data_IF_872776126768
#
_entry.id   IF_872776126768
#
_cell.length_a   1.000
_cell.length_b   1.000
_cell.length_c   1.000
_cell.angle_alpha   90.00
_cell.angle_beta   90.00
_cell.angle_gamma   90.00
#
_symmetry.space_group_name_H-M   'P 1'
#
loop_
_entity.id
_entity.type
_entity.pdbx_description
1 polymer ?
#
# COMPACT_ATOMS: atom_id res chain seq x y z
N UNK A 1 -15.28 -23.99 30.28
CA UNK A 1 -13.92 -22.64 29.75
C UNK A 1 -13.71 -22.79 28.64
N UNK A 2 -14.17 -21.33 27.92
CA UNK A 2 -13.46 -21.46 26.65
C UNK A 2 -12.43 -20.72 26.78
N UNK A 3 -11.54 -21.12 26.04
CA UNK A 3 -10.22 -20.23 25.76
C UNK A 3 -10.51 -19.29 24.44
N UNK A 4 -10.76 -18.03 25.19
CA UNK A 4 -10.37 -16.78 24.55
C UNK A 4 -9.33 -16.91 23.52
N UNK A 5 -9.03 -17.21 22.31
CA UNK A 5 -8.17 -16.87 21.63
C UNK A 5 -8.15 -15.36 21.24
N UNK A 6 -6.73 -15.15 21.74
CA UNK A 6 -6.31 -13.51 21.76
C UNK A 6 -6.07 -13.23 20.04
N UNK A 7 -7.27 -12.86 19.76
CA UNK A 7 -6.99 -12.59 18.40
C UNK A 7 -5.95 -11.10 18.46
N UNK A 8 -4.88 -11.69 17.62
CA UNK A 8 -3.54 -10.84 17.27
C UNK A 8 -4.00 -9.57 17.04
N UNK A 9 -3.60 -8.87 17.73
CA UNK A 9 -3.95 -7.53 17.24
C UNK A 9 -2.70 -7.25 15.87
N UNK A 10 -3.61 -7.41 15.24
CA UNK A 10 -2.99 -7.27 13.48
C UNK A 10 -2.29 -6.01 13.71
N UNK A 11 -1.11 -5.88 13.22
CA UNK A 11 -0.44 -4.30 13.01
C UNK A 11 -1.27 -4.21 11.55
N UNK A 12 -1.71 -2.53 11.54
CA UNK A 12 -2.53 -2.98 11.02
C UNK A 12 -1.49 -2.43 9.12
N UNK A 13 -0.21 -2.49 9.20
CA UNK A 13 0.89 -2.05 8.70
C UNK A 13 1.32 -3.62 8.39
N UNK A 14 1.07 -5.02 8.54
CA UNK A 14 1.43 -5.84 8.20
C UNK A 14 0.71 -6.36 7.16
N UNK A 15 1.77 -6.24 5.91
CA UNK A 15 1.51 -6.32 4.74
C UNK A 15 0.88 -8.01 4.44
N UNK A 16 0.19 -9.15 4.73
CA UNK A 16 0.36 -10.37 4.06
C UNK A 16 -0.45 -10.61 2.76
N UNK A 17 0.84 -11.42 2.03
CA UNK A 17 0.54 -11.65 0.76
C UNK A 17 -0.38 -12.97 0.24
N UNK A 18 -1.08 -13.28 -0.88
CA UNK A 18 -1.55 -14.50 -0.92
C UNK A 18 -1.44 -15.72 -0.53
N UNK A 19 -0.15 -15.98 -0.41
CA UNK A 19 0.59 -17.04 0.27
C UNK A 19 0.89 -17.02 1.96
N UNK A 20 0.00 -15.95 2.64
CA UNK A 20 0.73 -15.50 3.86
C UNK A 20 2.09 -14.86 4.22
N UNK A 21 2.63 -15.14 3.57
CA UNK A 21 3.99 -14.33 3.52
C UNK A 21 4.04 -12.78 4.04
N UNK A 22 4.94 -12.19 4.76
CA UNK A 22 4.93 -10.98 5.46
C UNK A 22 5.76 -9.98 4.15
N UNK A 23 5.46 -8.89 3.82
CA UNK A 23 5.72 -7.93 3.46
C UNK A 23 6.02 -6.92 4.27
N UNK A 24 7.43 -6.07 4.02
CA UNK A 24 7.44 -4.50 4.80
C UNK A 24 7.22 -3.75 3.54
N UNK A 25 6.49 -2.98 3.93
CA UNK A 25 6.47 -1.48 3.48
C UNK A 25 7.25 -0.46 3.31
N UNK A 26 7.86 -0.08 2.02
CA UNK A 26 9.02 0.67 2.25
C UNK A 26 9.02 2.20 1.48
N UNK A 27 9.19 2.82 1.77
CA UNK A 27 8.15 4.78 0.95
C UNK A 27 9.74 5.44 0.84
N UNK A 28 10.62 5.74 -0.69
CA UNK A 28 11.59 6.84 -0.71
C UNK A 28 10.09 7.60 -1.82
N UNK A 29 11.11 8.76 -1.34
CA UNK A 29 10.98 10.52 -2.21
C UNK A 29 11.70 9.74 -3.92
N UNK A 30 11.15 10.13 -4.84
CA UNK A 30 11.41 9.92 -6.19
C UNK A 30 11.56 12.08 -6.28
N UNK A 31 13.28 11.74 -6.47
CA UNK A 31 13.81 13.44 -7.03
C UNK A 31 13.41 13.39 -8.46
N UNK A 32 13.02 14.94 -8.36
CA UNK A 32 12.97 15.30 -10.21
C UNK A 32 13.92 15.10 -10.45
N UNK A 33 13.41 14.43 -12.38
CA UNK A 33 15.01 14.37 -13.01
C UNK A 33 14.01 15.76 -14.47
N UNK A 34 15.13 15.56 -15.67
CA UNK A 34 15.05 16.30 -16.69
C UNK A 34 13.72 15.34 -17.29
N UNK A 35 13.29 14.32 -17.08
CA UNK A 35 12.53 13.81 -17.41
C UNK A 35 11.35 12.80 -16.66
N UNK A 36 11.53 13.13 -15.32
CA UNK A 36 10.45 12.84 -14.29
C UNK A 36 10.59 13.91 -13.29
N UNK A 37 8.93 13.84 -13.65
CA UNK A 37 8.53 15.10 -12.38
C UNK A 37 8.56 14.12 -10.93
N UNK A 38 8.90 15.21 -9.56
CA UNK A 38 8.93 14.32 -8.11
C UNK A 38 7.53 13.55 -8.46
N UNK A 39 8.42 12.85 -7.24
CA UNK A 39 6.73 11.79 -7.37
C UNK A 39 7.72 10.80 -5.72
N UNK A 40 6.92 9.59 -5.57
CA UNK A 40 7.09 8.33 -4.79
C UNK A 40 7.43 7.25 -4.92
N UNK A 41 8.58 6.65 -5.03
CA UNK A 41 8.43 5.22 -4.55
C UNK A 41 8.08 4.13 -3.66
N UNK A 42 7.18 3.26 -4.01
CA UNK A 42 6.38 2.08 -2.82
C UNK A 42 7.40 0.85 -3.22
N UNK A 43 7.95 0.60 -2.24
CA UNK A 43 8.54 -1.11 -2.33
C UNK A 43 7.97 -1.85 -1.45
N UNK A 44 7.29 -3.02 -1.95
CA UNK A 44 7.03 -4.13 -1.44
C UNK A 44 8.43 -5.27 -0.74
N UNK A 45 8.87 -5.52 0.07
CA UNK A 45 9.76 -6.30 0.22
C UNK A 45 9.37 -7.79 1.10
N UNK A 46 9.36 -9.02 0.39
CA UNK A 46 9.27 -10.06 1.27
C UNK A 46 9.78 -10.46 1.87
N UNK A 47 9.37 -10.33 3.14
CA UNK A 47 10.21 -10.27 4.32
C UNK A 47 11.41 -11.68 4.63
N UNK A 48 10.87 -13.00 3.91
CA UNK A 48 11.46 -14.55 3.66
C UNK A 48 12.54 -14.44 2.31
N UNK A 49 11.75 -14.02 1.28
CA UNK A 49 12.92 -14.09 0.34
C UNK A 49 13.64 -13.15 -0.32
N UNK A 50 13.49 -12.00 0.65
CA UNK A 50 13.77 -10.89 -0.31
C UNK A 50 13.67 -10.42 -1.03
N UNK A 51 12.64 -10.58 -1.85
CA UNK A 51 11.82 -10.32 -3.03
C UNK A 51 11.47 -8.95 -3.26
N UNK A 52 11.09 -8.06 -4.26
CA UNK A 52 11.42 -6.53 -4.14
C UNK A 52 10.03 -6.28 -5.31
N UNK A 53 9.16 -5.78 -4.93
CA UNK A 53 8.07 -4.90 -5.85
C UNK A 53 8.30 -3.66 -5.46
N UNK A 54 8.31 -2.77 -7.05
CA UNK A 54 7.93 -1.50 -6.79
C UNK A 54 7.14 -0.78 -7.53
N UNK A 55 6.45 0.41 -7.11
CA UNK A 55 5.31 1.38 -7.99
C UNK A 55 5.72 2.75 -7.58
N UNK A 56 5.75 3.45 -9.00
CA UNK A 56 6.18 4.84 -8.98
C UNK A 56 4.89 5.68 -8.81
N UNK A 57 4.92 6.56 -7.66
CA UNK A 57 3.37 7.50 -8.30
C UNK A 57 4.41 9.01 -8.12
N UNK A 58 3.79 9.54 -9.15
CA UNK A 58 3.62 10.66 -9.99
C UNK A 58 2.72 11.79 -10.15
N UNK A 59 2.92 12.82 -9.86
CA UNK A 59 1.57 13.63 -10.04
C UNK A 59 0.45 12.98 -11.11
N UNK A 60 1.28 12.53 -12.35
CA UNK A 60 -0.17 12.19 -13.24
C UNK A 60 -1.09 10.78 -12.54
N UNK A 61 -0.69 10.07 -11.31
CA UNK A 61 -1.12 9.18 -10.76
C UNK A 61 -2.23 9.84 -9.79
N UNK A 62 -1.59 10.74 -9.52
CA UNK A 62 -2.60 11.83 -8.33
C UNK A 62 -4.02 12.30 -8.90
N UNK A 63 -3.86 13.23 -10.30
CA UNK A 63 -4.68 13.32 -11.15
C UNK A 63 -5.43 12.75 -11.42
N UNK A 64 -5.29 11.76 -11.30
CA UNK A 64 -5.80 10.28 -11.95
C UNK A 64 -6.94 9.57 -10.94
N UNK A 65 -6.07 9.79 -9.81
CA UNK A 65 -7.21 9.36 -8.62
C UNK A 65 -7.60 10.71 -8.26
N UNK A 66 -7.96 11.69 -8.25
CA UNK A 66 -8.64 13.01 -8.38
C UNK A 66 -9.71 12.85 -8.95
N UNK A 67 -9.54 12.37 -10.58
CA UNK A 67 -10.44 12.71 -11.25
C UNK A 67 -11.47 11.11 -11.31
N UNK A 68 -11.66 9.86 -9.84
CA UNK A 68 -12.09 9.20 -10.09
C UNK A 68 -13.82 9.29 -9.49
N UNK A 69 -14.76 9.43 -9.55
CA UNK A 69 -16.18 9.55 -9.27
C UNK A 69 -16.32 9.27 -7.99
N UNK A 70 -16.11 7.41 -7.96
CA UNK A 70 -15.96 6.63 -6.83
C UNK A 70 -15.30 7.14 -5.33
N UNK A 71 -14.25 7.86 -5.63
CA UNK A 71 -13.42 8.59 -4.40
C UNK A 71 -14.47 9.96 -3.90
N UNK A 72 -14.70 9.83 -2.41
CA UNK A 72 -15.43 10.79 -1.81
C UNK A 72 -13.79 11.66 -1.17
N UNK A 73 -13.09 10.66 -0.87
CA UNK A 73 -11.67 11.36 -0.78
C UNK A 73 -11.12 12.56 -1.51
N UNK A 74 -10.83 13.57 -1.59
CA UNK A 74 -10.74 14.56 -2.43
C UNK A 74 -9.32 15.27 -1.98
N UNK A 75 -8.08 14.79 -1.91
CA UNK A 75 -6.96 15.40 -1.50
C UNK A 75 -6.69 16.68 -2.40
N UNK A 76 -7.13 17.51 -1.73
CA UNK A 76 -7.09 19.34 -2.75
C UNK A 76 -5.59 19.82 -2.67
N UNK A 77 -5.13 20.49 -3.34
CA UNK A 77 -4.10 21.07 -3.14
C UNK A 77 -2.74 21.02 -4.07
N UNK A 78 -1.76 21.20 -3.66
CA UNK A 78 -0.42 21.39 -4.45
C UNK A 78 -0.31 19.48 -4.42
N UNK A 79 0.26 19.09 -5.77
CA UNK A 79 0.66 17.78 -6.05
C UNK A 79 1.90 16.94 -5.07
N UNK A 80 2.85 18.25 -4.55
CA UNK A 80 3.50 17.84 -4.00
C UNK A 80 3.06 17.39 -2.19
N UNK A 81 2.06 18.38 -1.81
CA UNK A 81 1.38 18.34 -0.57
C UNK A 81 0.32 16.59 -0.50
N UNK A 82 0.11 16.41 -1.56
CA UNK A 82 -0.75 14.58 -1.58
C UNK A 82 0.15 14.07 -1.49
N UNK A 83 1.73 13.93 -2.28
CA UNK A 83 2.46 12.74 -2.24
C UNK A 83 2.86 12.95 -0.73
N UNK A 84 3.61 14.16 0.12
CA UNK A 84 3.74 13.74 1.76
C UNK A 84 2.85 13.05 2.84
N UNK A 85 1.68 13.45 2.24
CA UNK A 85 0.66 12.76 2.81
C UNK A 85 0.67 11.72 2.40
N UNK A 86 0.50 11.20 1.24
CA UNK A 86 0.68 9.55 0.99
C UNK A 86 1.61 8.97 1.54
N UNK A 87 3.26 9.79 1.59
CA UNK A 87 4.10 9.17 2.22
C UNK A 87 3.76 8.60 3.62
N UNK A 88 3.43 9.63 3.98
CA UNK A 88 3.18 9.58 5.63
C UNK A 88 2.00 8.31 6.09
N UNK A 89 0.76 8.44 5.22
CA UNK A 89 -0.33 7.31 5.28
C UNK A 89 0.60 6.20 5.08
N UNK A 90 1.34 5.93 3.95
CA UNK A 90 1.93 4.63 3.24
C UNK A 90 3.44 3.91 4.64
N UNK A 91 3.94 5.12 5.09
CA UNK A 91 4.29 4.55 6.69
C UNK A 91 3.90 4.19 7.94
N UNK A 92 2.93 4.45 7.53
CA UNK A 92 1.75 4.84 9.19
C UNK A 92 2.26 5.44 9.94
N UNK A 93 2.84 6.40 10.39
CA UNK A 93 2.99 7.20 10.83
C UNK A 93 1.29 7.91 11.00
N UNK A 94 0.36 8.04 10.25
CA UNK A 94 -0.75 8.30 10.52
C UNK A 94 -1.86 7.20 10.48
N UNK A 95 -1.34 6.43 11.65
CA UNK A 95 -2.33 5.58 12.18
C UNK A 95 -3.53 5.73 12.62
N UNK A 96 -4.39 5.19 13.02
CA UNK A 96 -5.69 5.56 14.15
C UNK A 96 -5.11 6.04 14.85
N UNK A 97 -5.47 7.60 15.40
CA UNK A 97 -5.13 8.69 16.54
C UNK A 97 -5.81 7.96 17.50
N UNK A 98 -5.68 6.65 17.90
CA UNK A 98 -6.25 6.31 19.49
C UNK A 98 -7.30 6.40 19.57
N UNK A 99 -8.15 5.41 20.19
CA UNK A 99 -9.77 4.35 20.52
C UNK A 99 -10.76 4.22 19.19
N UNK A 100 -10.83 2.89 19.64
CA UNK A 100 -12.41 2.83 19.47
C UNK A 100 -13.64 3.68 19.26
N UNK A 101 -14.64 3.37 18.96
CA UNK A 101 -15.93 4.20 19.10
C UNK A 101 -16.21 5.26 18.29
N UNK A 102 -15.43 6.10 17.74
CA UNK A 102 -16.50 7.18 16.99
C UNK A 102 -16.16 7.09 15.58
N UNK A 103 -17.67 7.03 14.57
CA UNK A 103 -17.15 6.80 12.86
C UNK A 103 -16.45 8.12 12.37
N UNK A 104 -16.08 9.19 12.93
CA UNK A 104 -15.52 10.30 12.28
C UNK A 104 -14.20 10.45 12.33
N UNK A 105 -13.34 9.58 13.17
CA UNK A 105 -12.02 9.45 13.07
C UNK A 105 -11.37 8.87 12.31
N UNK A 106 -10.00 9.31 11.80
CA UNK A 106 -9.33 9.46 10.42
C UNK A 106 -8.55 7.68 10.88
N UNK A 107 -8.63 6.97 9.76
CA UNK A 107 -8.02 5.69 9.92
C UNK A 107 -7.45 5.34 8.76
N UNK A 108 -6.46 4.45 8.40
CA UNK A 108 -5.64 3.93 7.07
C UNK A 108 -5.28 2.71 7.24
N UNK A 109 -5.70 1.50 6.46
CA UNK A 109 -5.19 0.31 6.12
C UNK A 109 -4.76 0.04 4.64
N UNK A 110 -3.87 -0.88 5.15
CA UNK A 110 -2.81 -1.51 3.50
C UNK A 110 -3.55 -2.76 3.52
N UNK A 111 -3.66 -3.28 2.55
CA UNK A 111 -4.44 -4.51 2.02
C UNK A 111 -3.18 -4.84 0.71
N UNK A 112 -2.95 -6.37 0.57
CA UNK A 112 -2.48 -6.64 -0.88
C UNK A 112 -3.68 -7.64 -1.55
N UNK A 113 -3.02 -7.00 -2.77
CA UNK A 113 -4.20 -8.04 -3.43
C UNK A 113 -3.73 -8.45 -4.88
N UNK A 114 -3.26 -10.22 -4.55
CA UNK A 114 -3.08 -10.63 -5.91
C UNK A 114 -4.20 -10.57 -6.72
N UNK A 115 -4.32 -10.24 -7.95
CA UNK A 115 -5.23 -9.82 -8.87
C UNK A 115 -4.50 -10.62 -10.44
N UNK A 116 -4.89 -11.92 -10.71
CA UNK A 116 -4.73 -12.73 -11.87
C UNK A 116 -3.52 -12.95 -12.00
N UNK A 117 -2.30 -13.00 -11.20
CA UNK A 117 -1.21 -14.11 -11.33
C UNK A 117 -0.43 -13.87 -10.52
N UNK A 118 1.36 -14.75 -10.75
CA UNK A 118 2.24 -14.20 -9.94
C UNK A 118 2.77 -13.32 -10.53
N UNK A 119 2.53 -12.91 -11.42
CA UNK A 119 3.49 -11.42 -11.96
C UNK A 119 2.85 -10.37 -11.48
N UNK A 120 1.42 -10.38 -11.12
CA UNK A 120 0.58 -8.95 -10.81
C UNK A 120 0.14 -8.69 -9.17
N UNK A 121 0.99 -7.93 -8.49
CA UNK A 121 0.91 -8.14 -7.04
C UNK A 121 -0.01 -6.18 -7.06
N UNK A 122 -1.13 -6.19 -6.13
CA UNK A 122 -1.71 -4.79 -6.06
C UNK A 122 -1.64 -4.05 -4.22
N UNK A 123 -0.89 -2.91 -4.70
CA UNK A 123 -1.19 -2.32 -2.77
C UNK A 123 -2.31 -1.83 -2.74
N UNK A 124 -3.71 -1.98 -2.10
CA UNK A 124 -4.41 -0.79 -1.82
C UNK A 124 -4.28 -0.52 0.00
N UNK A 125 -4.73 0.76 -0.77
CA UNK A 125 -4.48 2.21 0.81
C UNK A 125 -5.91 1.55 1.00
N UNK A 126 -6.48 1.75 1.70
CA UNK A 126 -7.86 2.41 2.23
C UNK A 126 -7.69 3.37 3.19
N UNK A 127 -8.91 4.66 3.48
CA UNK A 127 -8.58 5.44 4.55
C UNK A 127 -9.64 6.47 4.84
N UNK A 128 -9.36 7.16 6.14
CA UNK A 128 -10.71 8.32 6.17
C UNK A 128 -10.09 8.94 6.67
N UNK A 129 -10.26 10.49 5.88
CA UNK A 129 -9.32 11.68 6.28
C UNK A 129 -10.45 12.62 6.29
N UNK A 130 -10.61 13.47 7.56
CA UNK A 130 -11.82 14.23 7.44
C UNK A 130 -12.86 13.69 7.51
N UNK A 131 -13.28 12.81 7.81
CA UNK A 131 -14.54 12.20 7.72
C UNK A 131 -14.96 11.66 5.95
N UNK A 132 -13.47 11.72 5.17
CA UNK A 132 -14.00 11.15 3.95
C UNK A 132 -13.60 10.29 3.41
N UNK A 133 -13.72 9.05 2.85
CA UNK A 133 -13.23 8.07 2.35
C UNK A 133 -12.73 7.66 1.23
N UNK A 134 -11.44 6.91 0.81
CA UNK A 134 -10.70 6.60 -0.40
C UNK A 134 -10.12 5.44 -0.37
N UNK A 135 -9.74 5.07 -1.57
CA UNK A 135 -9.39 3.85 -1.66
C UNK A 135 -8.00 4.45 -3.42
N UNK A 136 -6.72 4.53 -2.45
CA UNK A 136 -5.33 4.24 -3.62
C UNK A 136 -5.41 2.79 -3.99
N UNK A 137 -5.01 2.06 -5.11
CA UNK A 137 -4.54 1.09 -5.99
C UNK A 137 -3.53 0.99 -6.34
N UNK A 138 -2.17 0.90 -5.88
CA UNK A 138 -0.30 0.66 -6.76
C UNK A 138 -0.87 -0.49 -7.48
N UNK A 139 -0.68 -0.51 -9.14
CA UNK A 139 -0.05 -1.79 -9.17
C UNK A 139 1.62 -1.78 -8.93
N UNK A 140 2.20 -3.01 -8.35
CA UNK A 140 3.39 -3.20 -8.12
C UNK A 140 4.05 -4.28 -9.23
N UNK A 141 4.79 -3.48 -9.65
CA UNK A 141 5.78 -4.19 -10.69
C UNK A 141 7.17 -5.08 -9.85
N UNK A 142 7.20 -6.21 -10.17
CA UNK A 142 8.54 -6.88 -9.64
C UNK A 142 9.85 -6.31 -10.16
N UNK A 143 10.63 -6.49 -9.07
CA UNK A 143 12.09 -5.85 -9.70
C UNK A 143 13.35 -6.69 -10.04
N UNK A 144 12.68 -7.75 -10.15
CA UNK A 144 13.89 -8.55 -10.19
C UNK A 144 12.68 -10.01 -10.83
N UNK A 145 12.61 -10.12 -12.56
CA UNK A 145 12.19 -11.27 -13.23
C UNK A 145 12.82 -12.71 -12.88
N UNK A 146 13.62 -12.39 -12.63
CA UNK A 146 14.19 -13.63 -11.83
C UNK A 146 14.11 -14.62 -10.57
N UNK A 147 13.09 -13.63 -9.88
CA UNK A 147 12.45 -14.18 -8.91
C UNK A 147 11.10 -14.78 -9.41
N UNK A 148 10.67 -14.36 -10.24
CA UNK A 148 9.50 -14.81 -10.36
C UNK A 148 9.43 -16.88 -10.68
N UNK A 149 10.74 -16.72 -10.89
CA UNK A 149 11.16 -18.47 -11.02
C UNK A 149 10.71 -19.05 -9.91
N UNK A 150 11.45 -18.54 -9.14
CA UNK A 150 11.10 -19.37 -7.21
C UNK A 150 9.76 -18.99 -6.89
N UNK A 151 8.68 -17.84 -7.01
CA UNK A 151 7.83 -17.63 -6.92
C UNK A 151 6.72 -18.92 -7.45
N UNK A 152 7.42 -19.26 -8.95
CA UNK A 152 6.47 -20.57 -9.21
C UNK A 152 7.23 -21.87 -8.68
N UNK A 153 7.98 -21.91 -8.28
CA UNK A 153 8.47 -23.46 -7.73
C UNK A 153 7.55 -23.42 -6.40
N UNK A 154 7.93 -22.29 -5.30
CA UNK A 154 7.02 -22.51 -4.33
C UNK A 154 5.46 -22.65 -4.18
N UNK A 155 4.76 -22.71 -5.08
CA UNK A 155 3.53 -22.86 -5.32
C UNK A 155 3.35 -24.51 -5.94
N UNK A 156 4.31 -25.14 -6.04
CA UNK A 156 4.05 -26.47 -6.83
C UNK A 156 5.02 -27.14 -4.77
N UNK A 157 3.85 -27.17 -4.04
CA UNK A 157 3.67 -28.15 -2.71
C UNK A 157 2.42 -28.37 -2.37
N UNK A 158 1.81 -29.62 -2.73
CA UNK A 158 0.71 -29.68 -2.24
C UNK A 158 0.60 -29.98 -0.74
#
# INVERSE_FOLDING_TARGET
>A
MGTMEKQSLLNPFELRGPNKEVYRCEVKPTPATATMPAGLTIYLINERTNDKWSCCVTSSNIDSFRSKKTNELRLGGLNLVVLAVLQELLRGTIGPLTSSYVPTQDWCTLSLKAKHSHYFMKLTLDCQLGGNRGSWCFPMNPEDPGAIKNRERGAITP
#
